data_IF_508722112840
#
_entry.id   IF_508722112840
#
_cell.length_a   1.000
_cell.length_b   1.000
_cell.length_c   1.000
_cell.angle_alpha   90.00
_cell.angle_beta   90.00
_cell.angle_gamma   90.00
#
_symmetry.space_group_name_H-M   'P 1'
#
loop_
_entity.id
_entity.type
_entity.pdbx_description
1 polymer ?
#
# COMPACT_ATOMS: atom_id res chain seq x y z
N UNK A 1 -15.12 -15.03 5.11
CA UNK A 1 -13.11 -14.38 6.25
C UNK A 1 -14.10 -14.05 7.22
N UNK A 2 -13.66 -14.49 8.15
CA UNK A 2 -14.30 -14.49 9.67
C UNK A 2 -14.00 -13.00 9.94
N UNK A 3 -12.49 -12.72 10.03
CA UNK A 3 -12.77 -11.10 10.09
C UNK A 3 -13.20 -10.28 9.42
N UNK A 4 -13.30 -10.04 8.13
CA UNK A 4 -13.80 -8.99 7.52
C UNK A 4 -15.51 -9.25 7.96
N UNK A 5 -16.31 -9.91 8.43
CA UNK A 5 -17.48 -10.05 8.97
C UNK A 5 -17.35 -9.94 10.26
N UNK A 6 -16.52 -9.66 11.61
CA UNK A 6 -16.24 -9.36 12.59
C UNK A 6 -15.85 -7.86 12.88
N UNK A 7 -15.68 -7.44 11.81
CA UNK A 7 -14.85 -6.07 11.50
C UNK A 7 -16.20 -4.82 11.04
N UNK A 8 -17.53 -5.51 10.24
CA UNK A 8 -17.54 -5.19 9.30
C UNK A 8 -17.33 -4.68 8.06
N UNK A 9 -16.55 -5.28 7.87
CA UNK A 9 -15.42 -5.06 6.42
C UNK A 9 -16.16 -5.88 4.50
N UNK A 10 -17.25 -4.78 4.33
CA UNK A 10 -17.51 -5.33 3.28
C UNK A 10 -17.31 -5.32 2.23
N UNK A 11 -17.21 -6.31 1.41
CA UNK A 11 -16.67 -6.88 0.22
C UNK A 11 -17.02 -5.50 -0.97
N UNK A 12 -15.89 -4.81 -1.42
CA UNK A 12 -15.81 -3.69 -2.16
C UNK A 12 -16.27 -2.21 -1.56
N UNK A 13 -16.35 -2.43 -0.44
CA UNK A 13 -16.80 -1.10 0.30
C UNK A 13 -15.88 -0.91 1.00
N UNK A 14 -14.43 -1.00 1.32
CA UNK A 14 -13.53 -0.62 1.76
C UNK A 14 -11.97 -0.22 1.10
N UNK A 15 -11.73 0.52 1.46
CA UNK A 15 -10.08 0.40 1.28
C UNK A 15 -8.73 0.03 2.47
N UNK A 16 -7.72 -0.49 1.93
CA UNK A 16 -6.62 -0.86 2.74
C UNK A 16 -5.54 0.38 2.58
N UNK A 17 -5.33 0.98 3.82
CA UNK A 17 -3.88 1.48 3.96
C UNK A 17 -3.01 0.94 4.66
N UNK A 18 -1.43 1.16 3.96
CA UNK A 18 -0.59 0.52 4.56
C UNK A 18 0.82 1.59 4.47
N UNK A 19 1.13 2.05 6.14
CA UNK A 19 1.71 2.98 5.94
C UNK A 19 3.31 2.58 6.49
N UNK A 20 4.44 3.18 5.91
CA UNK A 20 5.72 2.89 5.80
C UNK A 20 6.99 4.07 6.50
N UNK A 21 8.20 4.02 7.46
CA UNK A 21 9.04 4.77 7.74
C UNK A 21 9.80 4.89 6.49
N UNK A 22 10.04 6.27 6.52
CA UNK A 22 11.18 6.10 4.82
C UNK A 22 12.36 5.18 4.90
N UNK A 23 13.03 5.10 6.49
CA UNK A 23 13.94 3.66 6.75
C UNK A 23 13.43 2.58 7.17
N UNK A 24 13.15 2.00 7.04
CA UNK A 24 12.57 0.42 7.53
C UNK A 24 13.56 0.30 9.05
N UNK A 25 13.17 0.71 10.27
CA UNK A 25 13.78 0.50 11.31
C UNK A 25 13.91 -1.14 11.31
N UNK A 26 15.07 -1.81 11.02
CA UNK A 26 15.44 -3.39 10.53
C UNK A 26 16.03 -3.34 11.81
N UNK A 27 16.98 -2.98 13.25
CA UNK A 27 17.31 -2.53 14.26
C UNK A 27 15.96 -3.03 15.12
N UNK A 28 14.85 -3.19 14.79
CA UNK A 28 13.53 -3.33 15.86
C UNK A 28 13.19 -4.51 15.59
N UNK A 29 13.62 -4.91 14.13
CA UNK A 29 12.64 -6.75 14.03
C UNK A 29 14.00 -7.43 14.13
N UNK A 30 15.67 -7.32 13.88
CA UNK A 30 16.22 -8.38 13.84
C UNK A 30 17.73 -7.62 14.07
N UNK A 31 18.94 -8.48 14.61
CA UNK A 31 19.62 -8.19 14.34
C UNK A 31 20.25 -6.83 15.11
N UNK A 32 19.56 -6.42 15.89
CA UNK A 32 20.12 -5.01 17.18
C UNK A 32 20.98 -5.29 17.26
N UNK A 33 21.59 -5.61 17.58
CA UNK A 33 23.42 -5.81 17.87
C UNK A 33 24.34 -5.30 16.58
N UNK A 34 24.28 -5.45 15.41
CA UNK A 34 24.88 -5.12 14.31
C UNK A 34 24.67 -3.56 13.82
N UNK A 35 23.80 -2.95 15.13
CA UNK A 35 23.42 -1.65 14.52
C UNK A 35 24.24 -0.69 15.82
N UNK A 36 24.98 -0.14 15.26
CA UNK A 36 25.19 1.27 16.07
C UNK A 36 24.26 2.30 16.87
N UNK A 37 24.29 2.80 18.02
CA UNK A 37 23.28 3.92 18.47
C UNK A 37 23.42 5.06 17.64
N UNK A 38 24.64 5.70 17.32
CA UNK A 38 24.78 6.69 15.82
C UNK A 38 24.08 6.19 14.67
N UNK A 39 23.94 4.86 14.49
CA UNK A 39 22.97 4.55 13.10
C UNK A 39 21.93 4.54 13.51
N UNK A 40 20.87 4.22 14.87
CA UNK A 40 19.94 4.15 15.24
C UNK A 40 19.33 5.54 14.94
N UNK A 41 20.65 6.41 15.98
CA UNK A 41 19.85 7.70 16.22
C UNK A 41 19.53 8.46 14.78
N UNK A 42 20.26 8.04 14.16
CA UNK A 42 20.00 8.79 12.54
C UNK A 42 19.29 8.62 11.59
N UNK A 43 18.61 7.39 11.71
CA UNK A 43 17.32 6.95 10.74
C UNK A 43 16.34 7.21 11.42
N UNK A 44 16.69 7.07 13.09
CA UNK A 44 15.21 7.73 13.84
C UNK A 44 15.04 9.08 13.24
N UNK A 45 15.94 10.24 13.61
CA UNK A 45 15.80 11.23 13.60
C UNK A 45 15.42 11.56 11.97
N UNK A 46 15.60 10.93 10.57
CA UNK A 46 15.55 11.13 9.58
C UNK A 46 13.95 10.83 9.54
N UNK A 47 13.45 9.80 10.01
CA UNK A 47 11.97 9.35 10.12
C UNK A 47 11.33 9.89 10.81
N UNK A 48 11.29 10.59 11.63
CA UNK A 48 10.75 11.61 12.82
C UNK A 48 10.56 12.74 11.80
N UNK A 49 11.66 13.06 11.00
CA UNK A 49 11.63 14.60 10.11
C UNK A 49 10.43 14.14 9.05
N UNK A 50 10.31 13.23 8.22
CA UNK A 50 9.33 13.48 7.48
C UNK A 50 8.53 12.20 7.16
N UNK A 51 7.85 11.73 8.43
CA UNK A 51 6.67 10.97 8.97
C UNK A 51 5.33 11.58 8.76
N UNK A 52 5.53 12.36 9.59
CA UNK A 52 4.27 13.57 9.28
C UNK A 52 3.86 13.85 8.45
N UNK A 53 4.60 14.20 7.35
CA UNK A 53 4.58 14.95 5.87
C UNK A 53 4.01 13.58 4.70
N UNK A 54 4.85 12.64 5.14
CA UNK A 54 4.29 11.82 4.12
C UNK A 54 2.94 11.24 4.32
N UNK A 55 2.64 11.00 5.76
CA UNK A 55 1.53 10.40 6.38
C UNK A 55 0.00 11.28 6.04
N UNK A 56 0.61 12.69 6.11
CA UNK A 56 -0.84 13.54 6.47
C UNK A 56 -1.42 13.70 4.84
N UNK A 57 -0.60 13.33 4.12
CA UNK A 57 -1.09 13.07 2.60
C UNK A 57 -2.24 12.15 2.43
N UNK A 58 -1.86 10.69 2.85
CA UNK A 58 -2.18 9.62 2.71
C UNK A 58 -3.95 9.56 4.08
N UNK A 59 -3.72 10.27 5.39
CA UNK A 59 -4.48 10.55 6.30
C UNK A 59 -5.78 11.55 4.97
N UNK A 60 -5.34 12.73 4.42
CA UNK A 60 -6.29 13.49 3.80
C UNK A 60 -7.47 12.88 2.74
N UNK A 61 -7.00 11.94 2.13
CA UNK A 61 -7.20 10.49 1.30
C UNK A 61 -8.40 9.43 2.03
N UNK A 62 -8.21 8.65 2.95
CA UNK A 62 -8.81 8.41 3.97
C UNK A 62 -9.68 9.43 4.58
N UNK A 63 -9.67 10.72 5.08
CA UNK A 63 -11.32 11.34 5.37
C UNK A 63 -12.13 11.92 4.01
N UNK A 64 -11.74 12.03 3.13
CA UNK A 64 -12.23 12.10 1.95
C UNK A 64 -12.88 10.88 1.67
N UNK A 65 -12.35 9.69 1.05
CA UNK A 65 -13.05 8.53 1.17
C UNK A 65 -14.50 8.52 2.27
N UNK A 66 -13.68 8.44 3.77
CA UNK A 66 -14.72 8.33 4.37
C UNK A 66 -16.17 9.43 4.80
N UNK A 67 -15.60 10.32 4.40
CA UNK A 67 -16.71 11.67 4.47
C UNK A 67 -17.82 11.27 2.97
N UNK A 68 -16.65 10.86 1.95
CA UNK A 68 -17.87 10.83 0.56
C UNK A 68 -18.36 9.33 0.81
N UNK A 69 -17.69 8.42 1.16
CA UNK A 69 -18.95 6.88 0.59
C UNK A 69 -19.25 6.47 2.05
N UNK A 70 -18.88 6.77 3.35
CA UNK A 70 -19.53 6.31 4.56
C UNK A 70 -18.65 4.60 4.84
N UNK A 71 -17.81 4.35 3.29
CA UNK A 71 -16.72 3.30 3.82
C UNK A 71 -15.95 3.19 4.28
N UNK A 72 -15.28 1.82 4.77
CA UNK A 72 -14.46 1.84 6.10
C UNK A 72 -13.30 1.87 5.60
N UNK A 73 -11.94 1.92 6.47
CA UNK A 73 -10.66 1.93 6.02
C UNK A 73 -9.95 0.57 7.19
N UNK A 74 -9.19 0.18 6.57
CA UNK A 74 -7.95 -0.81 7.29
C UNK A 74 -7.17 -0.52 7.04
N UNK A 75 -6.37 -0.01 8.15
CA UNK A 75 -5.00 0.50 8.56
C UNK A 75 -4.51 -1.01 8.80
N UNK A 76 -3.84 -1.44 7.31
CA UNK A 76 -2.53 -3.03 8.14
C UNK A 76 -0.98 -2.75 7.66
N UNK A 77 -0.80 -3.60 8.03
CA UNK A 77 0.67 -3.72 8.09
C UNK A 77 1.38 -4.80 7.10
N UNK A 78 2.56 -4.07 6.05
CA UNK A 78 2.92 -5.62 5.34
C UNK A 78 4.15 -5.91 6.15
N UNK A 79 5.41 -5.07 6.99
CA UNK A 79 6.17 -4.71 7.80
C UNK A 79 5.89 -5.60 9.26
N UNK A 80 6.36 -6.32 10.62
CA UNK A 80 5.72 -6.55 11.68
C UNK A 80 5.98 -4.87 11.98
N UNK A 81 7.25 -4.15 12.19
CA UNK A 81 7.56 -3.21 13.04
C UNK A 81 6.04 -2.14 12.71
N UNK A 82 5.35 -2.33 11.74
CA UNK A 82 4.70 -0.97 11.63
C UNK A 82 3.06 -1.23 12.54
N UNK A 83 3.19 -2.26 12.90
CA UNK A 83 1.83 -3.03 13.81
C UNK A 83 1.84 -1.76 15.12
N UNK A 84 3.15 -1.32 15.54
CA UNK A 84 3.55 -0.39 16.72
C UNK A 84 3.28 1.01 16.04
N UNK A 85 3.38 1.07 14.62
CA UNK A 85 3.67 2.64 14.13
C UNK A 85 2.36 2.95 13.29
N UNK A 86 0.94 1.93 13.03
CA UNK A 86 -0.02 2.50 12.69
C UNK A 86 -1.04 3.56 13.33
N UNK A 87 -0.70 3.57 14.56
CA UNK A 87 -1.85 4.42 15.17
C UNK A 87 -0.94 5.64 15.32
N UNK A 88 0.25 6.28 15.60
CA UNK A 88 0.76 7.25 15.54
C UNK A 88 0.85 7.89 13.77
N UNK A 89 1.13 6.87 13.15
CA UNK A 89 1.48 7.71 11.75
C UNK A 89 -0.24 7.91 10.80
N UNK A 90 -1.27 7.22 10.88
CA UNK A 90 -2.48 7.11 10.27
C UNK A 90 -3.87 7.50 11.03
N UNK A 91 -4.36 7.00 12.50
CA UNK A 91 -4.89 6.51 13.30
C UNK A 91 -5.29 7.86 13.64
N UNK A 92 -4.25 8.09 14.95
CA UNK A 92 -4.44 9.05 15.79
C UNK A 92 -4.83 10.83 15.87
N UNK A 93 -4.28 10.95 14.06
CA UNK A 93 -4.49 12.56 14.45
C UNK A 93 -5.91 12.42 12.96
N UNK A 94 -6.49 11.20 12.94
CA UNK A 94 -7.67 11.56 12.19
C UNK A 94 -8.98 11.98 12.90
N UNK A 95 -9.74 12.80 12.05
CA UNK A 95 -10.62 13.47 12.75
C UNK A 95 -11.92 12.61 13.58
N UNK A 96 -12.43 13.49 14.70
CA UNK A 96 -13.27 11.99 15.25
C UNK A 96 -14.94 11.84 14.62
N UNK A 97 -14.98 12.32 13.69
CA UNK A 97 -16.44 11.87 12.55
C UNK A 97 -15.37 10.83 11.60
N UNK A 98 -14.12 10.60 11.05
CA UNK A 98 -13.94 10.17 10.05
C UNK A 98 -13.34 8.39 11.28
N UNK A 99 -12.58 8.34 12.35
CA UNK A 99 -11.99 7.35 13.51
C UNK A 99 -12.89 6.08 13.56
N UNK A 100 -14.68 6.25 13.87
CA UNK A 100 -15.24 4.89 14.24
C UNK A 100 -15.27 4.22 12.23
N UNK A 101 -14.98 4.76 11.31
CA UNK A 101 -14.85 3.94 10.54
C UNK A 101 -13.25 3.16 9.82
N UNK A 102 -12.76 3.53 10.66
CA UNK A 102 -11.31 3.05 10.70
C UNK A 102 -11.36 1.47 11.77
N UNK A 103 -10.86 0.52 10.79
CA UNK A 103 -10.31 -0.77 11.44
C UNK A 103 -8.69 -1.02 11.75
N UNK A 104 -8.34 -1.30 12.60
CA UNK A 104 -6.84 -1.60 12.67
C UNK A 104 -6.68 -3.34 12.39
N UNK A 105 -6.04 -3.65 11.64
CA UNK A 105 -4.94 -4.94 11.34
C UNK A 105 -3.97 -5.42 12.30
N UNK A 106 -3.79 -5.82 13.07
CA UNK A 106 -2.12 -6.39 13.73
C UNK A 106 -1.60 -7.03 12.76
N UNK A 107 -0.70 -8.14 13.11
CA UNK A 107 0.16 -8.93 12.77
C UNK A 107 -0.73 -10.12 11.81
N UNK A 108 -0.03 -10.09 10.12
CA UNK A 108 -0.58 -11.28 9.53
C UNK A 108 -0.19 -12.09 8.48
N UNK A 109 -0.50 -13.20 8.15
CA UNK A 109 0.46 -13.76 7.13
C UNK A 109 0.00 -13.60 5.50
N UNK A 110 0.68 -13.83 4.32
CA UNK A 110 1.02 -13.13 3.60
C UNK A 110 -0.52 -13.14 2.45
N UNK A 111 -0.69 -14.96 3.20
CA UNK A 111 -2.25 -15.23 2.28
C UNK A 111 -3.49 -14.76 2.69
N UNK A 112 -3.21 -14.06 4.14
CA UNK A 112 -4.54 -13.58 4.76
C UNK A 112 -4.46 -12.08 4.53
N UNK A 113 -3.84 -11.30 4.12
CA UNK A 113 -3.45 -10.16 3.17
C UNK A 113 -4.01 -10.21 2.32
N UNK A 114 -3.78 -11.23 1.65
CA UNK A 114 -4.00 -11.43 -0.24
C UNK A 114 -5.61 -11.62 0.14
N UNK A 115 -5.73 -12.64 0.75
CA UNK A 115 -7.53 -12.85 1.12
C UNK A 115 -8.17 -11.73 1.36
N UNK A 116 -7.93 -10.50 2.34
CA UNK A 116 -8.63 -9.72 2.78
C UNK A 116 -8.49 -8.19 1.21
N UNK A 117 -7.00 -7.93 0.57
CA UNK A 117 -7.29 -7.47 -0.37
C UNK A 117 -7.79 -7.62 -1.64
N UNK A 118 -8.01 -8.78 -1.91
CA UNK A 118 -8.87 -9.70 -2.47
C UNK A 118 -10.44 -8.99 -2.32
N UNK A 119 -10.91 -8.92 -1.47
CA UNK A 119 -12.47 -8.32 -0.85
C UNK A 119 -12.13 -6.52 -0.49
N UNK A 120 -11.26 -5.87 -1.00
CA UNK A 120 -11.00 -3.83 -0.91
C UNK A 120 -11.56 -3.82 -2.15
N UNK A 121 -12.04 -2.12 -2.05
CA UNK A 121 -12.12 -1.76 -2.95
C UNK A 121 -10.80 -1.24 -3.55
N UNK A 122 -9.74 -0.91 -3.32
CA UNK A 122 -8.80 -0.34 -3.56
C UNK A 122 -7.67 -0.71 -2.29
N UNK A 123 -6.03 -0.48 -2.83
CA UNK A 123 -5.15 -0.74 -1.76
C UNK A 123 -3.86 0.50 -1.96
N UNK A 124 -4.27 1.03 -1.09
CA UNK A 124 -2.97 2.91 -1.03
C UNK A 124 -2.08 2.35 0.01
N UNK A 125 -0.73 2.02 -0.35
CA UNK A 125 0.58 1.59 0.13
C UNK A 125 2.01 2.32 0.29
N UNK A 126 2.49 2.44 1.05
CA UNK A 126 3.75 3.31 0.98
C UNK A 126 5.05 2.19 1.09
N UNK A 127 4.16 0.65 0.66
CA UNK A 127 5.00 -0.51 0.84
C UNK A 127 5.25 -1.37 -1.00
N UNK A 128 6.04 -1.75 -1.10
CA UNK A 128 6.06 -1.91 -3.02
C UNK A 128 5.34 -3.37 -2.63
N UNK A 129 5.27 -3.98 -2.24
CA UNK A 129 4.54 -5.72 -2.15
C UNK A 129 3.19 -5.82 -1.89
N UNK A 130 2.63 -5.01 -0.77
CA UNK A 130 1.10 -4.55 -1.39
C UNK A 130 0.31 -4.24 -2.15
N UNK A 131 0.58 -3.46 -3.42
CA UNK A 131 0.56 -2.96 -4.45
C UNK A 131 0.48 -4.32 -5.22
N UNK A 132 1.90 -5.12 -4.87
CA UNK A 132 1.25 -6.10 -6.31
C UNK A 132 0.88 -7.23 -5.79
N UNK A 133 0.37 -7.15 -4.67
CA UNK A 133 -0.60 -8.35 -3.98
C UNK A 133 -2.15 -8.19 -4.43
N UNK A 134 -2.79 -6.80 -4.11
CA UNK A 134 -3.73 -5.96 -4.95
C UNK A 134 -3.46 -6.08 -6.61
N UNK A 135 -2.45 -6.13 -7.35
CA UNK A 135 -2.93 -5.85 -8.50
C UNK A 135 -2.90 -8.13 -8.85
N UNK A 136 -2.84 -8.46 -8.31
CA UNK A 136 -2.25 -9.94 -8.68
C UNK A 136 -4.07 -10.78 -7.97
N UNK A 137 -4.58 -9.97 -7.56
CA UNK A 137 -5.85 -10.22 -7.04
C UNK A 137 -6.91 -9.48 -8.20
N UNK A 138 -6.65 -8.57 -8.77
CA UNK A 138 -7.59 -7.99 -10.27
C UNK A 138 -8.01 -6.98 -9.07
N UNK A 139 -7.55 -6.02 -7.88
CA UNK A 139 -7.57 -4.85 -7.20
C UNK A 139 -7.05 -3.76 -7.29
N UNK A 140 -7.32 -2.27 -7.69
CA UNK A 140 -6.96 -1.16 -7.77
C UNK A 140 -6.15 -0.92 -6.36
N UNK A 141 -4.62 -0.22 -6.82
CA UNK A 141 -3.87 0.51 -5.70
C UNK A 141 -3.20 1.38 -6.56
N UNK A 142 -3.15 2.17 -5.07
CA UNK A 142 -1.90 3.55 -5.16
C UNK A 142 -0.70 3.31 -4.52
N UNK A 143 0.47 3.24 -5.13
CA UNK A 143 1.72 3.15 -4.96
C UNK A 143 2.18 4.50 -4.29
N UNK A 144 2.71 4.80 -2.84
CA UNK A 144 2.83 6.41 -2.72
C UNK A 144 4.52 6.24 -2.92
N UNK A 145 5.12 6.42 -3.08
CA UNK A 145 6.77 6.16 -3.19
C UNK A 145 7.40 7.49 -2.77
N UNK A 146 8.10 6.93 -1.79
CA UNK A 146 8.98 7.35 -1.11
C UNK A 146 10.23 8.15 -1.25
N UNK A 147 11.21 8.97 -1.59
CA UNK A 147 12.87 9.06 -2.26
C UNK A 147 13.33 8.01 -1.93
N UNK A 148 13.56 7.08 -0.73
CA UNK A 148 14.61 6.30 -0.50
C UNK A 148 14.53 5.10 -1.17
N UNK A 149 12.82 4.88 -1.87
CA UNK A 149 12.58 3.99 -2.75
C UNK A 149 13.62 3.50 -4.04
N UNK A 150 14.01 2.44 -3.83
CA UNK A 150 14.88 2.47 -5.21
C UNK A 150 14.51 2.07 -6.73
N UNK A 151 14.98 1.37 -7.55
CA UNK A 151 14.01 1.06 -8.45
C UNK A 151 13.32 -0.36 -8.58
N UNK A 152 12.66 -0.37 -6.94
CA UNK A 152 11.30 -1.33 -6.85
C UNK A 152 10.24 -1.01 -7.32
N UNK A 153 10.52 0.55 -7.37
CA UNK A 153 8.76 1.48 -7.57
C UNK A 153 9.10 1.56 -9.42
N UNK A 154 9.82 1.31 -9.98
CA UNK A 154 10.02 1.50 -11.59
C UNK A 154 9.36 0.78 -12.62
N UNK A 155 9.17 -0.42 -12.04
CA UNK A 155 7.92 -1.44 -12.63
C UNK A 155 6.69 -1.15 -12.51
N UNK A 156 6.66 -0.76 -11.97
CA UNK A 156 4.93 -0.10 -11.79
C UNK A 156 4.51 1.24 -12.90
N UNK A 157 5.97 1.46 -12.95
CA UNK A 157 5.70 2.29 -14.81
C UNK A 157 5.94 1.54 -15.41
N UNK A 158 6.94 1.00 -15.18
CA UNK A 158 6.96 -0.31 -16.54
C UNK A 158 6.11 -0.76 -17.23
N UNK A 159 5.03 -1.12 -15.86
CA UNK A 159 3.63 -1.90 -15.98
C UNK A 159 2.56 -1.11 -16.34
N UNK A 160 2.56 0.00 -17.02
CA UNK A 160 1.47 1.33 -17.19
C UNK A 160 0.63 1.41 -15.87
N UNK A 161 1.15 1.70 -14.90
CA UNK A 161 0.70 2.34 -13.49
C UNK A 161 0.79 3.74 -13.83
N UNK A 162 1.24 4.18 -14.27
CA UNK A 162 2.11 5.78 -14.25
C UNK A 162 0.79 6.75 -13.19
N UNK A 163 0.04 6.75 -13.34
CA UNK A 163 -1.18 7.61 -13.24
C UNK A 163 -1.63 7.11 -11.37
N UNK A 164 -1.59 5.48 -11.37
CA UNK A 164 -1.54 5.23 -9.44
C UNK A 164 0.02 5.34 -9.11
N UNK A 165 0.87 5.70 -8.94
CA UNK A 165 1.54 6.01 -8.26
C UNK A 165 2.22 7.53 -8.32
N UNK A 166 2.19 7.76 -6.85
CA UNK A 166 2.60 9.37 -6.81
C UNK A 166 3.91 9.20 -5.71
N UNK A 167 4.62 10.23 -6.44
CA UNK A 167 6.03 10.38 -5.59
C UNK A 167 5.60 11.53 -4.33
N UNK A 168 6.06 11.46 -3.28
CA UNK A 168 4.75 11.84 -2.33
C UNK A 168 5.52 13.17 -1.78
N UNK A 169 6.91 13.22 -2.09
CA UNK A 169 7.33 14.83 -2.40
C UNK A 169 6.94 15.75 -3.08
N UNK A 170 6.40 14.87 -4.42
CA UNK A 170 5.39 15.93 -5.36
C UNK A 170 4.16 16.05 -5.47
N UNK A 171 3.65 15.43 -4.42
CA UNK A 171 1.97 15.02 -4.59
C UNK A 171 1.59 15.53 -2.94
N UNK A 172 0.34 15.97 -3.55
CA UNK A 172 -0.84 16.76 -2.15
C UNK A 172 -1.82 15.51 -2.22
N UNK A 173 -2.34 15.35 -0.89
CA UNK A 173 -3.24 14.72 -0.19
C UNK A 173 -4.27 14.90 -0.88
N UNK A 174 -4.98 15.60 -1.45
CA UNK A 174 -5.56 16.76 -2.31
C UNK A 174 -6.19 15.13 -3.61
N UNK A 175 -4.74 15.25 -4.43
CA UNK A 175 -4.50 14.31 -5.51
C UNK A 175 -4.70 13.19 -5.41
N UNK A 176 -4.13 12.29 -4.30
CA UNK A 176 -4.34 10.98 -3.62
C UNK A 176 -5.74 10.88 -3.61
N UNK A 177 -6.87 11.59 -3.26
CA UNK A 177 -8.10 11.68 -3.02
C UNK A 177 -9.02 11.76 -3.74
N UNK A 178 -8.73 12.78 -5.20
CA UNK A 178 -9.39 12.97 -6.00
C UNK A 178 -8.88 11.73 -7.31
N UNK A 179 -7.60 11.00 -7.30
CA UNK A 179 -7.29 9.68 -7.92
C UNK A 179 -8.77 8.93 -7.52
N UNK A 180 -8.64 8.41 -6.29
CA UNK A 180 -9.30 7.80 -5.31
C UNK A 180 -10.55 7.81 -5.92
N UNK A 181 -11.89 9.25 -6.04
CA UNK A 181 -12.97 9.19 -6.63
C UNK A 181 -12.93 8.95 -7.66
N UNK A 182 -11.93 8.95 -8.87
CA UNK A 182 -11.88 8.91 -10.06
C UNK A 182 -12.41 7.47 -10.41
N UNK A 183 -11.11 6.43 -9.70
CA UNK A 183 -11.68 5.54 -9.77
C UNK A 183 -12.89 4.99 -9.09
N UNK A 184 -13.04 5.56 -8.17
CA UNK A 184 -14.79 4.79 -7.83
C UNK A 184 -16.12 5.46 -8.60
N UNK A 185 -15.78 6.70 -9.49
CA UNK A 185 -16.56 6.93 -10.74
C UNK A 185 -16.66 5.51 -11.50
N UNK A 186 -15.30 5.34 -12.31
CA UNK A 186 -14.51 4.80 -13.00
C UNK A 186 -14.49 3.21 -13.03
N UNK A 187 -15.03 2.53 -11.96
CA UNK A 187 -14.64 1.33 -11.10
C UNK A 187 -14.36 0.23 -12.34
N UNK A 188 -15.07 -0.18 -13.20
CA UNK A 188 -15.03 -1.14 -14.05
C UNK A 188 -13.52 -0.75 -14.92
N UNK A 189 -13.36 0.37 -15.36
CA UNK A 189 -12.19 0.58 -15.84
C UNK A 189 -11.10 0.16 -15.15
N UNK A 190 -10.77 0.69 -14.22
CA UNK A 190 -9.88 0.93 -12.89
C UNK A 190 -9.63 -0.94 -13.09
N UNK A 191 -10.67 -1.81 -12.83
CA UNK A 191 -10.42 -3.22 -12.53
C UNK A 191 -10.39 -3.95 -13.95
N UNK A 192 -10.12 -3.19 -15.08
CA UNK A 192 -9.83 -3.65 -16.42
C UNK A 192 -8.42 -3.60 -16.70
N UNK A 193 -7.70 -2.06 -16.47
CA UNK A 193 -6.67 -2.01 -16.30
C UNK A 193 -5.75 -2.94 -15.90
N UNK A 194 -6.42 -2.95 -14.47
CA UNK A 194 -5.37 -4.35 -13.37
C UNK A 194 -5.27 -5.55 -14.08
N UNK A 195 -6.47 -5.81 -14.98
CA UNK A 195 -6.47 -7.32 -15.69
C UNK A 195 -6.03 -7.22 -16.78
N UNK A 196 -5.68 -6.42 -17.46
CA UNK A 196 -5.19 -6.24 -18.39
C UNK A 196 -3.49 -6.07 -18.53
N UNK A 197 -3.30 -5.60 -17.58
CA UNK A 197 -1.47 -5.71 -17.23
C UNK A 197 -1.79 -6.94 -16.48
N UNK A 198 -1.98 -7.52 -15.75
CA UNK A 198 -1.94 -8.81 -15.33
C UNK A 198 -1.30 -9.77 -16.78
N UNK A 199 -2.65 -9.90 -17.77
CA UNK A 199 -2.19 -10.12 -18.55
C UNK A 199 -0.46 -10.20 -19.26
N UNK A 200 -0.41 -9.01 -19.49
CA UNK A 200 0.81 -8.66 -20.50
C UNK A 200 2.13 -9.36 -19.21
N UNK A 201 2.15 -9.31 -18.05
CA UNK A 201 2.68 -9.87 -16.96
C UNK A 201 3.38 -11.13 -17.41
N UNK A 202 2.13 -12.09 -17.14
CA UNK A 202 2.20 -13.16 -18.20
C UNK A 202 2.64 -13.72 -18.70
N UNK A 203 2.56 -13.22 -20.13
CA UNK A 203 2.95 -13.06 -21.48
C UNK A 203 4.57 -13.16 -20.93
N UNK A 204 5.13 -11.94 -20.60
CA UNK A 204 6.59 -11.56 -20.30
C UNK A 204 7.14 -13.23 -19.58
N UNK A 205 6.56 -13.58 -18.72
CA UNK A 205 7.14 -14.22 -17.67
C UNK A 205 6.59 -15.95 -18.49
N UNK A 206 5.94 -15.73 -19.94
CA UNK A 206 5.93 -17.11 -20.20
C UNK A 206 6.61 -17.17 -21.44
N UNK A 207 7.18 -16.05 -21.98
CA UNK A 207 8.53 -15.87 -23.07
C UNK A 207 9.61 -15.78 -22.47
N UNK A 208 9.74 -15.49 -21.15
CA UNK A 208 11.14 -15.79 -20.46
C UNK A 208 11.17 -17.47 -19.95
N UNK A 209 10.30 -17.71 -19.70
CA UNK A 209 10.18 -19.01 -19.09
C UNK A 209 10.73 -20.12 -20.74
N UNK A 210 10.12 -19.64 -21.79
CA UNK A 210 10.54 -19.79 -22.80
C UNK A 210 11.63 -20.08 -23.45
N UNK A 211 12.29 -18.68 -23.32
CA UNK A 211 13.55 -18.47 -23.82
C UNK A 211 14.92 -19.41 -23.07
N UNK A 212 14.72 -19.55 -21.47
CA UNK A 212 15.58 -19.99 -20.56
C UNK A 212 14.78 -21.72 -20.56
N UNK A 213 14.30 -22.12 -21.45
CA UNK A 213 13.82 -23.70 -21.82
C UNK A 213 14.55 -24.14 -22.99
N UNK A 214 14.78 -23.05 -24.09
CA UNK A 214 15.61 -22.80 -24.99
C UNK A 214 16.97 -23.11 -24.89
N UNK A 215 17.73 -22.74 -24.22
CA UNK A 215 18.91 -22.81 -23.65
C UNK A 215 19.33 -23.90 -22.89
N UNK A 216 18.22 -24.49 -22.20
CA UNK A 216 18.45 -26.07 -21.32
C UNK A 216 18.73 -27.13 -22.57
N UNK A 217 18.00 -27.12 -23.39
CA UNK A 217 17.96 -27.87 -24.51
C UNK A 217 18.68 -27.77 -25.99
N UNK A 218 19.49 -26.90 -25.85
CA UNK A 218 20.60 -26.22 -26.77
C UNK A 218 21.83 -27.76 -26.69
#
# INVERSE_FOLDING_TARGET
>A
NAFLKANGLEKGKFICAVPRLRRTPYYRIKNRHLWSEAKICEVEAYNNKYKEEDHSKLREAIISWVRETKNKVLVCPEMTYQVDFMDELLIDSLPADVKPYVVKRGYWLPDEAASVYAASFAVLSFECHSPIIAAANGIPFFYLRQPDDTIKGQMYYDLGYSDWIFEIEETTGTQIANRLTEIEIHYPDAKRKVITNQQEISDIYKKACMSIRNLLYQ
#
